data_IF_495598527105
#
_entry.id   IF_495598527105
#
_cell.length_a   1.000
_cell.length_b   1.000
_cell.length_c   1.000
_cell.angle_alpha   90.00
_cell.angle_beta   90.00
_cell.angle_gamma   90.00
#
_symmetry.space_group_name_H-M   'P 1'
#
loop_
_entity.id
_entity.type
_entity.pdbx_description
1 polymer ?
#
# COMPACT_ATOMS: atom_id res chain seq x y z
N UNK A 1 -8.88 -38.40 10.85
CA UNK A 1 -7.52 -37.73 10.67
C UNK A 1 -7.10 -37.51 9.52
N UNK A 2 -7.05 -36.26 8.95
CA UNK A 2 -6.63 -35.81 7.75
C UNK A 2 -6.48 -33.88 7.64
N UNK A 3 -5.36 -33.63 8.84
CA UNK A 3 -4.99 -32.23 8.65
C UNK A 3 -3.47 -32.53 9.29
N UNK A 4 -2.53 -32.84 7.86
CA UNK A 4 -0.85 -32.52 8.15
C UNK A 4 -0.39 -32.46 6.46
N UNK A 5 -1.05 -32.75 5.63
CA UNK A 5 0.11 -32.18 4.11
C UNK A 5 -0.45 -31.22 3.60
N UNK A 6 -1.56 -30.14 4.26
CA UNK A 6 -1.56 -29.07 3.32
C UNK A 6 -0.44 -28.12 4.01
N UNK A 7 -0.12 -28.15 5.21
CA UNK A 7 0.73 -26.70 5.65
C UNK A 7 2.07 -27.32 5.31
N UNK A 8 2.72 -28.57 4.54
CA UNK A 8 3.71 -28.53 4.09
C UNK A 8 4.00 -28.23 2.67
N UNK A 9 2.92 -28.30 2.12
CA UNK A 9 2.90 -27.89 0.54
C UNK A 9 2.31 -26.44 0.46
N UNK A 10 1.91 -25.66 1.56
CA UNK A 10 1.83 -24.20 1.11
C UNK A 10 3.15 -23.60 1.51
N UNK A 11 3.90 -24.02 3.14
CA UNK A 11 5.32 -24.12 3.01
C UNK A 11 6.16 -24.49 1.85
N UNK A 12 6.20 -25.43 1.73
CA UNK A 12 7.07 -25.25 0.34
C UNK A 12 6.76 -24.40 -1.09
N UNK A 13 5.12 -23.48 -1.16
CA UNK A 13 5.05 -22.89 -2.40
C UNK A 13 5.85 -21.54 -1.59
N UNK A 14 5.15 -21.23 -0.68
CA UNK A 14 6.16 -19.91 0.02
C UNK A 14 7.34 -19.64 0.11
N UNK A 15 7.85 -20.63 0.55
CA UNK A 15 9.77 -20.91 0.04
C UNK A 15 9.95 -20.66 -0.87
N UNK A 16 9.30 -20.94 -2.27
CA UNK A 16 9.89 -20.20 -3.58
C UNK A 16 9.70 -19.24 -3.70
N UNK A 17 9.02 -18.08 -3.11
CA UNK A 17 8.91 -16.79 -2.85
C UNK A 17 10.21 -16.21 -3.23
N UNK A 18 10.87 -15.44 -4.20
CA UNK A 18 12.13 -14.37 -3.69
C UNK A 18 11.72 -13.43 -4.16
N UNK A 19 10.76 -12.90 -5.56
CA UNK A 19 10.32 -11.24 -5.84
C UNK A 19 8.71 -11.31 -5.58
N UNK A 20 8.73 -10.65 -4.96
CA UNK A 20 7.64 -9.05 -4.95
C UNK A 20 7.04 -8.25 -5.71
N UNK A 21 6.09 -8.67 -6.46
CA UNK A 21 5.65 -7.61 -7.30
C UNK A 21 4.63 -6.59 -6.95
N UNK A 22 4.60 -5.40 -6.67
CA UNK A 22 3.33 -4.59 -5.63
C UNK A 22 3.51 -2.87 -6.54
N UNK A 23 2.46 -2.82 -5.97
CA UNK A 23 1.83 -0.98 -6.01
C UNK A 23 2.90 0.08 -5.04
N UNK A 24 3.77 0.96 -6.02
CA UNK A 24 4.12 1.95 -5.77
C UNK A 24 3.45 3.07 -5.81
N UNK A 25 4.57 4.29 -5.58
CA UNK A 25 5.83 4.23 -5.28
C UNK A 25 6.75 4.15 -4.12
N UNK A 26 7.76 4.45 -3.98
CA UNK A 26 8.69 4.18 -3.16
C UNK A 26 7.66 4.52 -1.66
N UNK A 27 7.94 4.06 -0.32
CA UNK A 27 7.42 4.69 0.86
C UNK A 27 5.70 4.11 1.06
N UNK A 28 5.38 3.22 0.39
CA UNK A 28 4.11 3.19 0.15
C UNK A 28 3.55 1.98 1.49
N UNK A 29 2.42 1.67 1.80
CA UNK A 29 2.12 0.21 3.09
C UNK A 29 2.14 -0.03 1.99
N UNK A 30 2.23 -0.73 0.55
CA UNK A 30 2.55 -2.03 -0.09
C UNK A 30 3.96 -2.59 -0.21
N UNK A 31 4.79 -1.62 -0.77
CA UNK A 31 6.42 -1.73 -0.54
C UNK A 31 6.81 -2.22 1.23
N UNK A 32 5.90 -1.71 2.44
CA UNK A 32 6.82 -2.17 3.31
C UNK A 32 5.91 -3.61 3.89
N UNK A 33 4.77 -3.79 3.15
CA UNK A 33 4.18 -4.85 3.62
C UNK A 33 5.23 -5.92 2.72
N UNK A 34 5.03 -6.04 1.35
CA UNK A 34 6.32 -6.86 0.61
C UNK A 34 7.87 -6.72 1.57
N UNK A 35 8.51 -6.13 1.95
CA UNK A 35 9.76 -6.39 3.13
C UNK A 35 8.95 -7.05 4.17
N UNK A 36 8.27 -6.48 4.75
CA UNK A 36 7.47 -7.32 5.87
C UNK A 36 7.37 -8.86 5.81
N UNK A 37 6.50 -9.21 4.50
CA UNK A 37 6.45 -10.68 4.01
C UNK A 37 7.69 -11.61 4.17
N UNK A 38 8.58 -11.05 3.67
CA UNK A 38 10.15 -11.99 3.27
C UNK A 38 10.64 -11.38 4.68
N UNK A 39 10.77 -10.49 5.45
CA UNK A 39 11.33 -11.05 6.89
C UNK A 39 10.63 -11.80 7.39
N UNK A 40 9.16 -11.91 7.60
CA UNK A 40 8.50 -12.99 8.58
C UNK A 40 8.53 -14.48 8.11
N UNK A 41 8.76 -14.13 6.61
CA UNK A 41 9.38 -15.70 6.13
C UNK A 41 10.73 -16.44 6.26
N UNK A 42 11.59 -15.43 6.97
CA UNK A 42 12.85 -15.49 6.65
C UNK A 42 13.37 -15.74 5.35
N UNK A 43 12.79 -15.33 4.15
CA UNK A 43 13.43 -15.17 2.87
C UNK A 43 13.95 -13.94 2.61
N UNK A 44 15.26 -14.08 2.03
CA UNK A 44 16.04 -13.03 1.21
C UNK A 44 15.39 -12.73 -0.27
N UNK A 45 14.59 -11.68 -0.36
CA UNK A 45 13.90 -11.57 -1.16
C UNK A 45 13.95 -9.93 -1.66
N UNK A 46 13.27 -9.61 -2.87
CA UNK A 46 13.09 -8.49 -3.70
C UNK A 46 11.70 -7.91 -4.03
N UNK A 47 11.37 -6.71 -3.75
CA UNK A 47 10.23 -5.93 -3.76
C UNK A 47 10.12 -5.08 -5.06
N UNK A 48 9.64 -5.18 -6.28
CA UNK A 48 9.19 -4.09 -7.30
C UNK A 48 8.17 -4.04 -7.37
N UNK A 49 8.24 -1.99 -7.72
CA UNK A 49 6.83 -1.55 -7.29
C UNK A 49 7.00 -1.17 -9.03
N UNK A 50 5.35 -0.73 -9.39
CA UNK A 50 5.18 -0.74 -10.28
C UNK A 50 3.63 0.28 -10.29
N UNK A 51 3.30 0.91 -11.36
CA UNK A 51 2.25 1.98 -11.48
C UNK A 51 0.63 1.15 -10.55
N UNK A 52 0.84 0.10 -11.61
CA UNK A 52 -0.58 -0.50 -11.49
C UNK A 52 -0.44 -2.21 -10.95
N UNK A 53 -1.49 -3.03 -10.18
CA UNK A 53 -1.22 -4.11 -9.94
C UNK A 53 -1.26 -4.84 -11.19
N UNK A 54 -2.11 -4.57 -12.14
CA UNK A 54 -2.47 -5.07 -13.54
C UNK A 54 -0.93 -4.82 -14.52
N UNK A 55 -0.12 -4.08 -14.25
CA UNK A 55 1.19 -4.08 -14.96
C UNK A 55 2.48 -5.39 -14.21
N UNK A 56 2.09 -4.94 -12.79
CA UNK A 56 3.13 -6.21 -12.15
C UNK A 56 2.76 -7.37 -12.24
N UNK A 57 1.27 -7.72 -12.83
CA UNK A 57 0.91 -9.28 -12.76
C UNK A 57 1.68 -9.78 -14.22
N UNK A 58 2.09 -8.85 -15.37
CA UNK A 58 2.66 -9.81 -16.48
C UNK A 58 4.44 -10.68 -15.80
N UNK A 59 4.78 -9.82 -15.00
CA UNK A 59 6.37 -10.53 -14.59
C UNK A 59 5.92 -11.51 -13.30
N UNK A 60 4.66 -11.17 -12.58
CA UNK A 60 4.09 -12.73 -11.88
C UNK A 60 3.76 -14.05 -12.63
N UNK A 61 3.53 -14.12 -13.89
CA UNK A 61 3.56 -15.04 -14.92
C UNK A 61 5.33 -15.51 -15.43
N UNK A 62 5.67 -15.06 -15.16
CA UNK A 62 6.99 -15.43 -15.74
C UNK A 62 7.45 -15.97 -15.10
N UNK A 63 7.54 -16.61 -13.87
CA UNK A 63 8.29 -17.65 -13.16
C UNK A 63 7.54 -18.01 -11.48
N UNK A 64 7.46 -18.93 -11.00
CA UNK A 64 7.03 -19.78 -10.16
C UNK A 64 7.69 -18.81 -8.26
N UNK A 65 8.81 -18.09 -8.84
CA UNK A 65 9.54 -17.47 -7.65
C UNK A 65 8.99 -15.99 -7.11
N UNK A 66 8.24 -15.63 -8.45
CA UNK A 66 7.34 -14.50 -8.34
C UNK A 66 5.79 -14.44 -7.72
N UNK A 67 5.81 -13.08 -7.06
CA UNK A 67 4.34 -13.02 -6.20
C UNK A 67 3.50 -11.50 -6.34
N UNK A 68 2.03 -12.01 -6.38
CA UNK A 68 1.93 -10.35 -6.44
C UNK A 68 1.13 -9.83 -4.87
N UNK A 69 1.70 -8.60 -4.80
CA UNK A 69 1.20 -8.40 -3.41
C UNK A 69 0.29 -7.28 -3.44
N UNK A 70 -1.31 -7.34 -3.02
CA UNK A 70 -2.14 -5.95 -3.10
C UNK A 70 -2.64 -6.22 -1.56
N UNK A 71 -3.06 -4.84 -1.67
CA UNK A 71 -3.64 -4.26 -0.16
C UNK A 71 -5.32 -5.03 -0.93
N UNK A 72 -6.13 -5.17 0.08
CA UNK A 72 -7.25 -6.18 -0.06
C UNK A 72 -8.32 -4.99 -0.58
N UNK A 73 -8.19 -3.94 -0.34
CA UNK A 73 -8.99 -2.73 -0.99
C UNK A 73 -8.66 -2.32 -1.79
N UNK A 74 -7.48 -2.73 -2.91
CA UNK A 74 -7.50 -1.95 -4.15
C UNK A 74 -8.62 -2.52 -4.98
N UNK A 75 -9.29 -1.59 -5.85
CA UNK A 75 -10.42 -1.46 -6.43
C UNK A 75 -10.30 -2.03 -7.35
N UNK A 76 -10.07 -2.86 -7.74
CA UNK A 76 -9.42 -3.84 -9.01
C UNK A 76 -9.02 -4.98 -8.73
N UNK A 77 -8.97 -5.43 -7.10
CA UNK A 77 -8.18 -6.51 -6.79
C UNK A 77 -9.49 -7.79 -7.19
N UNK A 78 -10.68 -7.52 -7.27
CA UNK A 78 -11.47 -8.67 -8.16
C UNK A 78 -11.18 -9.04 -9.53
N UNK A 79 -11.14 -7.90 -10.40
CA UNK A 79 -10.67 -8.36 -11.81
C UNK A 79 -9.13 -9.00 -11.72
N UNK A 80 -8.26 -9.10 -11.03
CA UNK A 80 -6.88 -9.91 -11.06
C UNK A 80 -7.44 -10.90 -10.72
N UNK A 81 -8.01 -11.09 -9.77
CA UNK A 81 -8.08 -12.65 -9.45
C UNK A 81 -9.10 -13.46 -10.21
N UNK A 82 -10.49 -13.42 -10.77
CA UNK A 82 -11.10 -13.75 -11.72
C UNK A 82 -11.03 -13.55 -13.13
N UNK A 83 -9.92 -12.71 -13.66
CA UNK A 83 -9.40 -13.06 -14.72
C UNK A 83 -8.68 -13.99 -14.85
N UNK A 84 -7.86 -14.37 -13.54
CA UNK A 84 -6.18 -15.54 -13.63
C UNK A 84 -6.71 -16.63 -12.71
N UNK A 85 -8.30 -16.48 -12.85
CA UNK A 85 -8.41 -18.31 -11.69
C UNK A 85 -7.76 -19.25 -12.03
N UNK A 86 -7.45 -19.44 -13.43
CA UNK A 86 -6.53 -20.89 -14.08
C UNK A 86 -5.13 -21.04 -13.50
N UNK A 87 -4.49 -19.72 -13.43
CA UNK A 87 -2.98 -19.31 -13.75
C UNK A 87 -2.53 -19.04 -12.38
N UNK A 88 -3.27 -18.14 -11.09
CA UNK A 88 -3.17 -17.72 -9.74
C UNK A 88 -3.90 -18.10 -9.13
N UNK A 89 -3.39 -17.97 -7.94
CA UNK A 89 -4.18 -18.26 -6.48
C UNK A 89 -3.65 -17.54 -5.63
N UNK A 90 -4.17 -17.21 -4.39
CA UNK A 90 -4.20 -16.23 -3.33
C UNK A 90 -3.03 -17.91 -2.27
N UNK A 91 -1.61 -17.39 -2.22
CA UNK A 91 -0.91 -18.08 -1.55
C UNK A 91 -0.66 -17.46 0.03
N UNK A 92 -0.92 -16.19 0.34
CA UNK A 92 -0.83 -16.11 1.37
C UNK A 92 -1.51 -14.71 2.03
N UNK A 93 -1.97 -14.40 2.69
CA UNK A 93 -2.51 -12.96 3.48
C UNK A 93 -1.91 -12.75 5.08
N UNK A 94 -2.40 -11.35 5.27
CA UNK A 94 -1.89 -11.13 6.42
C UNK A 94 -2.16 -9.61 7.04
N UNK A 95 -2.54 -9.20 8.06
CA UNK A 95 -2.65 -8.44 8.26
C UNK A 95 -1.55 -7.44 8.67
N UNK A 96 -1.04 -6.00 8.74
CA UNK A 96 0.15 -5.62 9.36
C UNK A 96 -0.60 -3.84 9.49
N UNK A 97 -0.55 -3.15 10.33
CA UNK A 97 -0.41 -1.77 10.57
C UNK A 97 -0.06 -0.62 9.59
N UNK A 98 -0.47 0.14 8.86
CA UNK A 98 0.06 1.04 7.88
C UNK A 98 1.13 2.04 8.92
N UNK A 99 1.48 2.52 8.38
CA UNK A 99 1.85 4.10 8.31
C UNK A 99 0.74 4.79 9.06
N UNK A 100 0.94 5.64 10.19
CA UNK A 100 0.04 7.03 10.41
C UNK A 100 -0.77 7.24 9.37
N UNK A 101 -2.19 7.68 9.71
CA UNK A 101 -2.52 8.77 8.81
C UNK A 101 -2.51 9.83 9.31
N UNK A 102 -1.98 11.01 8.83
CA UNK A 102 -1.61 12.70 9.35
C UNK A 102 -2.50 13.29 7.93
N UNK A 103 -2.43 14.28 9.29
CA UNK A 103 -2.33 15.63 8.62
C UNK A 103 -1.32 16.20 8.95
N UNK A 104 0.21 16.74 7.42
CA UNK A 104 0.68 17.39 7.17
C UNK A 104 1.19 18.86 6.41
N UNK A 105 1.82 19.68 6.87
CA UNK A 105 1.95 21.23 6.23
C UNK A 105 3.14 21.39 6.80
N UNK A 106 3.56 22.61 5.33
CA UNK A 106 5.30 22.73 5.63
C UNK A 106 5.22 22.93 7.03
N UNK A 107 4.70 24.53 7.44
CA UNK A 107 4.79 24.86 8.55
C UNK A 107 3.82 24.44 9.55
N UNK A 108 3.18 25.29 10.72
CA UNK A 108 2.05 24.83 12.08
C UNK A 108 0.93 25.82 11.08
N UNK A 109 0.10 25.09 10.53
CA UNK A 109 -0.75 26.18 9.65
C UNK A 109 -2.10 26.03 11.05
N UNK A 110 -2.23 27.14 11.21
CA UNK A 110 -3.88 27.51 12.05
C UNK A 110 -4.63 26.92 11.63
N UNK A 111 -5.51 25.86 11.57
CA UNK A 111 -6.63 24.93 10.98
C UNK A 111 -7.94 26.26 11.44
N UNK A 112 -7.80 26.26 10.04
CA UNK A 112 -8.89 27.76 9.64
C UNK A 112 -9.52 26.28 9.05
N UNK A 113 -10.83 26.83 8.72
CA UNK A 113 -12.25 25.92 7.55
C UNK A 113 -12.11 26.30 6.25
N UNK A 114 -10.68 27.29 5.93
CA UNK A 114 -11.03 27.72 4.27
C UNK A 114 -9.40 26.85 3.79
N UNK A 115 -8.68 26.44 4.09
CA UNK A 115 -7.18 25.57 3.61
C UNK A 115 -7.87 24.74 2.77
N UNK A 116 -7.16 24.83 1.44
CA UNK A 116 -6.85 23.69 0.24
C UNK A 116 -6.05 22.32 0.62
N UNK A 117 -6.61 21.21 1.12
CA UNK A 117 -6.16 20.11 1.56
C UNK A 117 -6.07 18.74 0.20
N UNK A 118 -4.70 18.36 0.58
CA UNK A 118 -4.77 17.40 -1.05
C UNK A 118 -4.92 15.98 -0.11
N UNK A 119 -5.92 15.50 -1.14
CA UNK A 119 -5.88 13.62 -0.14
C UNK A 119 -6.25 12.98 -1.10
N UNK A 120 -5.98 11.40 -1.33
CA UNK A 120 -5.93 10.09 -2.03
C UNK A 120 -7.70 10.27 -1.74
N UNK A 121 -8.56 9.48 -2.39
CA UNK A 121 -9.99 8.93 -2.15
C UNK A 121 -9.84 8.35 -1.34
N UNK A 122 -8.89 7.30 -0.65
CA UNK A 122 -9.02 6.36 -0.02
C UNK A 122 -9.37 7.12 1.41
N UNK A 123 -8.89 8.06 1.93
CA UNK A 123 -8.51 9.02 3.65
C UNK A 123 -9.69 10.21 3.09
N UNK A 124 -10.17 10.26 2.32
CA UNK A 124 -10.58 12.10 1.95
C UNK A 124 -11.68 12.13 2.85
N UNK A 125 -12.50 12.05 3.47
CA UNK A 125 -13.13 11.72 5.10
C UNK A 125 -12.33 12.68 6.27
N UNK A 126 -11.22 12.45 6.01
CA UNK A 126 -10.72 12.72 7.10
C UNK A 126 -10.02 14.22 6.89
N UNK A 127 -9.98 14.63 5.93
CA UNK A 127 -9.85 15.87 4.58
C UNK A 127 -11.03 16.71 5.39
N UNK A 128 -12.35 16.30 4.82
CA UNK A 128 -13.13 16.93 4.89
C UNK A 128 -13.77 16.91 6.16
N UNK A 129 -12.93 16.24 7.26
CA UNK A 129 -13.39 16.58 8.83
C UNK A 129 -12.52 17.84 9.15
N UNK A 130 -11.85 18.64 8.62
CA UNK A 130 -10.78 19.70 8.38
C UNK A 130 -11.14 21.25 7.67
N UNK A 131 -11.40 20.60 6.58
CA UNK A 131 -12.16 21.73 5.27
C UNK A 131 -13.22 20.91 4.20
N UNK A 132 -13.79 22.40 3.97
CA UNK A 132 -15.14 21.68 2.41
C UNK A 132 -13.60 21.39 0.82
N UNK A 133 -12.41 22.38 1.32
CA UNK A 133 -11.48 22.54 -0.16
C UNK A 133 -11.05 21.23 0.35
N UNK A 134 -11.06 20.46 -0.65
CA UNK A 134 -9.91 19.18 -0.76
C UNK A 134 -9.96 19.07 -2.15
N UNK A 135 -8.68 18.70 -2.97
CA UNK A 135 -8.49 18.57 -3.89
C UNK A 135 -8.02 17.27 -3.95
N UNK A 136 -8.37 15.87 -4.81
CA UNK A 136 -7.72 14.94 -5.26
C UNK A 136 -6.93 14.43 -5.59
N UNK A 137 -6.01 13.42 -5.31
CA UNK A 137 -4.83 12.81 -5.82
C UNK A 137 -4.38 11.32 -5.63
N UNK A 138 -4.05 10.94 -6.80
CA UNK A 138 -3.76 9.22 -6.78
C UNK A 138 -2.66 8.77 -5.83
N UNK A 139 -2.46 9.25 -5.26
CA UNK A 139 -1.71 8.64 -3.68
C UNK A 139 -1.70 9.55 -2.88
N UNK A 140 -0.99 9.14 -1.30
CA UNK A 140 -0.62 9.55 -0.53
C UNK A 140 0.43 10.44 -0.69
N UNK A 141 1.36 9.92 -1.51
CA UNK A 141 2.84 10.51 -1.13
C UNK A 141 2.37 11.68 -2.07
N UNK A 142 2.02 11.44 -3.62
CA UNK A 142 1.48 12.87 -4.22
C UNK A 142 0.61 13.71 -3.80
N UNK A 143 -0.16 13.60 -2.35
CA UNK A 143 -0.59 14.85 -1.26
C UNK A 143 0.68 15.10 -0.81
N UNK A 144 1.54 14.51 -0.18
CA UNK A 144 2.95 15.21 0.38
C UNK A 144 3.70 16.10 -1.04
N UNK A 145 3.76 15.17 -1.83
CA UNK A 145 4.51 16.51 -2.79
C UNK A 145 3.86 17.82 -2.86
N UNK A 146 2.57 17.30 -3.52
CA UNK A 146 1.74 18.71 -3.61
C UNK A 146 1.63 19.78 -2.32
N UNK A 147 1.65 19.57 -1.59
CA UNK A 147 2.10 20.55 -0.13
C UNK A 147 2.88 20.90 -0.02
N UNK A 148 4.44 19.90 -0.36
CA UNK A 148 5.78 20.33 -0.67
C UNK A 148 5.95 21.39 -1.74
N UNK A 149 5.32 21.85 -2.99
CA UNK A 149 5.43 22.31 -3.83
C UNK A 149 4.40 23.38 -3.84
N UNK A 150 3.39 23.62 -2.57
CA UNK A 150 3.29 24.72 -2.16
C UNK A 150 1.24 25.06 -2.84
N UNK A 151 1.37 23.94 -3.54
CA UNK A 151 -0.41 23.57 -4.51
C UNK A 151 -1.61 24.00 -3.33
N UNK A 152 -1.19 23.29 -2.49
CA UNK A 152 -2.24 23.23 -1.38
C UNK A 152 -1.12 23.48 0.26
N UNK A 153 -2.52 23.96 0.74
CA UNK A 153 -1.83 24.39 2.14
C UNK A 153 -1.75 23.38 3.01
N UNK A 154 -2.09 22.57 3.23
CA UNK A 154 -1.95 20.96 4.26
C UNK A 154 -2.67 19.42 3.45
N UNK A 155 -2.01 18.57 3.73
CA UNK A 155 -2.70 17.24 3.06
C UNK A 155 -2.35 16.40 3.70
N UNK A 156 -4.11 15.22 3.48
CA UNK A 156 -4.07 14.31 4.27
C UNK A 156 -3.04 13.12 3.76
N UNK A 157 -2.13 12.53 4.57
CA UNK A 157 -1.14 11.43 3.84
C UNK A 157 -0.36 10.57 4.94
N UNK A 158 0.30 9.67 4.63
CA UNK A 158 1.07 8.61 5.63
C UNK A 158 2.53 9.77 6.56
N UNK A 159 2.72 9.25 7.71
CA UNK A 159 3.55 9.68 8.08
C UNK A 159 5.16 9.40 7.39
N UNK A 160 5.21 8.04 7.13
CA UNK A 160 6.48 8.14 6.18
C UNK A 160 6.38 9.39 4.65
N UNK A 161 5.69 9.27 4.55
CA UNK A 161 5.27 10.80 3.32
C UNK A 161 5.46 11.49 3.68
N UNK A 162 5.18 12.68 5.14
CA UNK A 162 5.44 13.39 5.25
C UNK A 162 7.14 13.91 5.79
N UNK A 163 7.46 13.06 6.59
CA UNK A 163 8.34 13.10 7.09
C UNK A 163 9.65 12.89 5.46
N UNK A 164 9.53 12.16 4.78
CA UNK A 164 10.34 12.21 3.41
C UNK A 164 9.86 13.45 2.64
N UNK A 165 9.23 14.00 2.95
CA UNK A 165 9.03 15.42 2.01
C UNK A 165 9.63 16.39 3.26
N UNK A 166 9.93 16.38 4.51
CA UNK A 166 9.99 17.20 5.35
C UNK A 166 9.12 17.88 5.82
N UNK A 167 7.30 17.91 5.79
CA UNK A 167 6.50 18.19 6.33
C UNK A 167 6.39 18.11 7.86
N UNK A 168 5.77 19.18 8.19
CA UNK A 168 5.36 18.89 9.95
C UNK A 168 4.39 18.20 10.38
N UNK A 169 4.05 17.15 10.40
CA UNK A 169 3.05 16.67 11.28
C UNK A 169 1.99 17.57 12.28
N UNK A 170 0.93 18.06 11.65
CA UNK A 170 0.18 18.75 12.67
C UNK A 170 -0.92 17.71 13.32
N UNK A 171 -1.56 17.00 12.88
CA UNK A 171 -2.44 15.93 13.62
C UNK A 171 -2.04 14.51 13.17
N UNK A 172 -1.93 13.34 14.00
CA UNK A 172 -1.62 12.15 13.87
C UNK A 172 -3.54 11.64 14.08
N UNK A 173 -3.55 11.02 13.22
CA UNK A 173 -5.11 9.97 13.32
C UNK A 173 -4.51 8.26 13.34
N UNK A 174 -3.46 8.23 13.44
CA UNK A 174 -3.01 6.81 13.47
C UNK A 174 -2.99 5.86 12.56
N UNK A 175 -2.54 4.75 12.53
CA UNK A 175 -2.45 3.54 11.64
C UNK A 175 -3.74 2.92 11.34
N UNK A 176 -3.75 2.33 10.58
CA UNK A 176 -5.44 1.61 10.05
C UNK A 176 -4.46 0.18 9.73
N UNK A 177 -5.16 -0.50 10.58
CA UNK A 177 -4.46 -2.07 10.12
C UNK A 177 -5.25 -2.69 9.01
N UNK A 178 -4.40 -3.11 8.29
CA UNK A 178 -4.60 -3.59 6.74
C UNK A 178 -4.02 -5.01 6.39
N UNK A 179 -5.53 -5.76 5.77
CA UNK A 179 -5.22 -6.80 5.19
C UNK A 179 -4.41 -6.59 3.63
N UNK A 180 -3.37 -7.92 3.90
CA UNK A 180 -2.39 -7.72 2.07
C UNK A 180 -2.70 -8.92 1.96
N UNK A 181 -2.97 -9.25 0.53
CA UNK A 181 -3.00 -10.50 -0.11
C UNK A 181 -1.85 -10.95 -0.57
N UNK A 182 -1.28 -11.72 -0.82
CA UNK A 182 -0.29 -12.31 -2.07
C UNK A 182 -0.59 -13.88 -2.74
N UNK A 183 -0.87 -13.40 -4.55
CA UNK A 183 -1.07 -13.85 -5.08
C UNK A 183 -0.15 -14.60 -5.96
N UNK A 184 -0.05 -15.83 -6.06
CA UNK A 184 1.60 -16.54 -7.07
C UNK A 184 0.83 -17.77 -7.59
N UNK A 185 1.59 -18.08 -9.14
CA UNK A 185 1.68 -19.32 -9.71
C UNK A 185 1.18 -19.98 -9.27
N UNK A 186 -0.30 -21.20 -9.88
CA UNK A 186 -0.13 -21.94 -9.34
C UNK A 186 0.64 -23.46 -10.40
#
# INVERSE_FOLDING_TARGET
MIVAESSSKENKQLQKISIIHTLGPEGTNCEKAGYLWFERQSIQGQVFLHQTLEEALVHVKETESSALLGCAVYPYLHDIVFKNLTSLELVDSFIMPTYNMVLASKEEVITTNNLLIASHPAPVDLAHSISPNVQLVNSNAQAAIDCLEGKVDACITTSKAANEQGLTVVKDFGEVPMCFTLHGRK
#
